data_IF_273887407381
#
_entry.id   IF_273887407381
#
_cell.length_a   1.000
_cell.length_b   1.000
_cell.length_c   1.000
_cell.angle_alpha   90.00
_cell.angle_beta   90.00
_cell.angle_gamma   90.00
#
_symmetry.space_group_name_H-M   'P 1'
#
loop_
_entity.id
_entity.type
_entity.pdbx_description
1 polymer ?
#
# COMPACT_ATOMS: atom_id res chain seq x y z
N UNK A 1 1.01 5.95 -6.30
CA UNK A 1 -0.01 5.43 -5.43
C UNK A 1 1.16 4.13 -5.27
N UNK A 2 0.81 3.53 -4.12
CA UNK A 2 1.05 2.08 -4.28
C UNK A 2 0.68 1.26 -5.43
N UNK A 3 1.52 0.46 -5.77
CA UNK A 3 1.13 -1.08 -6.59
C UNK A 3 0.20 -1.80 -5.51
N UNK A 4 -0.88 -1.59 -4.91
CA UNK A 4 -1.58 -2.05 -4.06
C UNK A 4 -2.45 -2.98 -5.11
N UNK A 5 -2.60 -4.74 -4.51
CA UNK A 5 -3.25 -4.97 -5.33
C UNK A 5 -5.46 -4.82 -5.69
N UNK A 6 -5.90 -4.82 -6.56
CA UNK A 6 -7.01 -4.04 -6.55
C UNK A 6 -7.92 -5.15 -5.74
N UNK A 7 -9.03 -4.22 -5.55
CA UNK A 7 -10.32 -5.24 -4.99
C UNK A 7 -10.29 -5.01 -3.46
N UNK A 8 -11.11 -5.75 -2.62
CA UNK A 8 -11.50 -5.76 -1.58
C UNK A 8 -9.95 -5.61 0.12
N UNK A 9 -9.19 -6.43 -0.43
CA UNK A 9 -7.46 -6.61 0.16
C UNK A 9 -6.78 -5.40 0.73
N UNK A 10 -6.72 -4.76 -0.94
CA UNK A 10 -6.09 -3.55 -1.12
C UNK A 10 -6.94 -2.70 -0.74
N UNK A 11 -8.16 -2.21 -0.05
CA UNK A 11 -8.58 -1.35 0.40
C UNK A 11 -8.63 -1.57 2.04
N UNK A 12 -8.62 -2.60 2.32
CA UNK A 12 -8.57 -2.88 4.13
C UNK A 12 -7.14 -2.67 4.15
N UNK A 13 -6.02 -2.48 3.59
CA UNK A 13 -4.52 -2.48 3.52
C UNK A 13 -4.16 -1.28 3.71
N UNK A 14 -4.90 -0.21 2.60
CA UNK A 14 -5.42 1.26 2.88
C UNK A 14 -5.84 1.81 4.39
N UNK A 15 -7.11 1.03 4.59
CA UNK A 15 -7.91 1.60 5.32
C UNK A 15 -6.83 1.39 7.00
N UNK A 16 -5.71 0.10 6.99
CA UNK A 16 -5.50 -0.08 8.23
C UNK A 16 -3.91 0.32 8.60
N UNK A 17 -3.34 0.74 7.53
CA UNK A 17 -1.87 1.10 7.12
C UNK A 17 -1.68 2.46 6.86
N UNK A 18 -2.73 3.02 6.25
CA UNK A 18 -2.76 4.26 5.75
C UNK A 18 -4.07 4.98 5.92
N UNK A 19 -4.07 5.33 7.29
CA UNK A 19 -5.48 5.70 7.65
C UNK A 19 -5.22 7.41 7.32
N UNK A 20 -6.09 7.87 6.40
CA UNK A 20 -6.87 9.20 5.60
C UNK A 20 -7.75 9.54 6.45
N UNK A 21 -7.89 10.87 6.28
CA UNK A 21 -9.19 11.45 7.11
C UNK A 21 -9.47 11.68 5.40
N UNK A 22 -11.31 12.24 5.39
CA UNK A 22 -11.85 12.55 4.28
C UNK A 22 -11.50 13.53 3.19
N UNK A 23 -11.08 14.57 4.34
CA UNK A 23 -10.69 15.56 3.44
C UNK A 23 -9.32 15.19 2.49
N UNK A 24 -8.60 14.72 3.20
CA UNK A 24 -7.12 14.50 2.40
C UNK A 24 -7.22 13.84 1.23
N UNK A 25 -8.50 13.13 1.41
CA UNK A 25 -8.35 12.35 -0.22
C UNK A 25 -9.00 13.24 -1.62
N UNK A 26 -9.66 14.63 -1.02
CA UNK A 26 -10.00 15.66 -2.23
C UNK A 26 -8.66 16.16 -2.66
N UNK A 27 -7.66 16.41 -1.42
CA UNK A 27 -6.28 16.94 -1.95
C UNK A 27 -5.02 16.22 -2.61
N UNK A 28 -5.50 14.98 -2.91
CA UNK A 28 -4.56 14.19 -3.49
C UNK A 28 -4.03 15.07 -5.06
N UNK A 29 -2.86 14.64 -4.84
CA UNK A 29 -2.08 15.18 -6.01
C UNK A 29 -2.17 14.37 -7.27
N UNK A 30 -3.06 14.45 -8.43
CA UNK A 30 -2.98 13.71 -9.29
C UNK A 30 -0.95 13.51 -10.17
N UNK A 31 -0.05 14.06 -9.71
CA UNK A 31 0.84 14.15 -9.83
C UNK A 31 2.13 13.46 -9.04
N UNK A 32 1.52 13.27 -7.96
CA UNK A 32 2.52 12.77 -7.09
C UNK A 32 3.32 11.43 -7.55
N UNK A 33 3.61 10.84 -8.21
CA UNK A 33 3.94 9.83 -8.69
C UNK A 33 5.03 10.61 -9.29
N UNK A 34 4.80 11.42 -10.36
CA UNK A 34 5.73 11.64 -11.09
C UNK A 34 6.42 12.47 -10.47
N UNK A 35 6.31 13.71 -9.54
CA UNK A 35 6.99 14.31 -8.81
C UNK A 35 7.97 13.61 -7.28
N UNK A 36 7.70 12.38 -7.17
CA UNK A 36 8.28 11.43 -6.24
C UNK A 36 9.20 11.01 -7.00
N UNK A 37 8.93 10.48 -8.48
CA UNK A 37 9.67 10.12 -8.68
C UNK A 37 11.56 10.99 -9.96
N UNK A 38 10.73 12.46 -9.83
CA UNK A 38 11.47 13.32 -10.44
C UNK A 38 12.29 13.37 -8.86
N UNK A 39 11.86 13.41 -7.71
CA UNK A 39 12.64 13.52 -6.25
C UNK A 39 13.94 13.06 -6.12
N UNK A 40 13.40 11.66 -6.67
CA UNK A 40 14.23 10.57 -6.42
C UNK A 40 15.30 10.17 -7.36
N UNK A 41 14.91 10.65 -8.09
CA UNK A 41 15.80 10.64 -9.63
C UNK A 41 17.09 11.72 -10.50
N UNK A 42 16.49 13.13 -9.92
CA UNK A 42 16.65 14.32 -10.42
C UNK A 42 16.34 14.78 -12.12
N UNK A 43 15.19 13.80 -12.13
CA UNK A 43 14.48 14.14 -13.64
C UNK A 43 13.52 15.07 -13.78
N UNK A 44 13.57 15.35 -14.32
CA UNK A 44 12.10 16.63 -14.70
C UNK A 44 11.06 15.65 -15.21
N UNK A 45 10.16 16.67 -15.33
CA UNK A 45 9.05 16.07 -15.44
C UNK A 45 8.89 15.13 -16.95
N UNK A 46 9.19 15.87 -18.14
CA UNK A 46 9.04 15.15 -19.03
C UNK A 46 9.91 13.84 -19.52
N UNK A 47 11.11 14.07 -18.73
CA UNK A 47 12.04 12.73 -18.71
C UNK A 47 11.58 11.60 -17.80
N UNK A 48 10.89 12.40 -16.97
CA UNK A 48 10.24 10.89 -16.18
C UNK A 48 8.76 10.15 -17.31
N UNK A 49 8.01 11.18 -18.07
CA UNK A 49 6.63 11.07 -18.47
C UNK A 49 7.44 10.00 -20.20
N UNK A 50 8.76 10.25 -20.49
CA UNK A 50 8.94 9.84 -21.64
C UNK A 50 9.57 8.39 -21.52
N UNK A 51 10.12 7.97 -20.21
CA UNK A 51 10.47 6.45 -19.73
C UNK A 51 9.89 5.51 -20.22
N UNK A 52 10.45 4.54 -21.07
CA UNK A 52 10.27 3.40 -21.20
C UNK A 52 8.96 2.84 -19.78
N UNK A 53 7.78 2.27 -20.63
CA UNK A 53 7.01 1.65 -19.25
C UNK A 53 7.72 0.90 -17.79
N UNK A 54 8.58 -0.12 -18.20
CA UNK A 54 9.41 -1.14 -17.66
C UNK A 54 9.62 -0.14 -16.28
N UNK A 55 10.79 0.77 -16.92
CA UNK A 55 11.98 2.24 -16.26
C UNK A 55 10.54 2.83 -15.06
N UNK A 56 9.77 2.91 -15.85
CA UNK A 56 8.88 3.79 -15.19
C UNK A 56 8.06 3.46 -13.62
N UNK A 57 8.01 1.86 -14.20
CA UNK A 57 7.29 1.07 -13.00
C UNK A 57 8.65 0.68 -11.77
N UNK A 58 9.75 0.29 -12.27
CA UNK A 58 10.68 0.19 -11.21
C UNK A 58 10.79 1.18 -10.46
N UNK A 59 11.11 2.52 -11.04
CA UNK A 59 11.35 3.73 -10.83
C UNK A 59 10.61 4.15 -9.49
N UNK A 60 9.12 3.68 -9.75
CA UNK A 60 7.94 4.48 -9.30
C UNK A 60 7.93 3.69 -7.63
N UNK A 61 8.37 1.82 -8.07
CA UNK A 61 8.23 1.14 -6.62
C UNK A 61 9.73 1.58 -5.97
N UNK A 62 10.67 2.09 -6.20
CA UNK A 62 11.95 2.44 -5.66
C UNK A 62 11.88 3.94 -5.44
N UNK A 63 11.21 4.75 -6.00
CA UNK A 63 11.26 6.39 -5.29
C UNK A 63 10.03 5.94 -4.27
N UNK A 64 8.93 5.38 -4.22
CA UNK A 64 8.31 4.64 -2.90
C UNK A 64 8.75 4.30 -1.57
N UNK A 65 9.78 2.82 -2.17
CA UNK A 65 10.27 2.75 -0.78
C UNK A 65 11.36 3.89 -0.39
N UNK A 66 11.87 4.13 -1.15
CA UNK A 66 12.62 5.80 -0.34
C UNK A 66 11.93 6.79 0.40
N UNK A 67 10.62 7.52 -0.24
CA UNK A 67 10.19 8.23 0.43
C UNK A 67 9.62 7.81 2.23
N UNK A 68 9.63 6.40 2.29
CA UNK A 68 9.05 5.54 3.81
C UNK A 68 10.35 5.67 4.15
N UNK A 69 11.45 5.18 3.88
CA UNK A 69 13.06 4.89 4.94
C UNK A 69 13.40 6.19 5.32
N UNK A 70 12.69 7.51 4.98
CA UNK A 70 13.33 9.02 5.99
C UNK A 70 12.77 9.33 6.54
N UNK A 71 11.75 8.38 7.02
CA UNK A 71 11.24 8.36 8.27
C UNK A 71 10.79 7.74 9.31
N UNK A 72 10.66 7.77 10.88
CA UNK A 72 10.38 6.49 11.36
C UNK A 72 9.50 5.93 11.42
N UNK A 73 8.13 6.48 11.29
CA UNK A 73 6.66 6.47 10.99
C UNK A 73 6.61 5.31 9.51
N UNK A 74 7.07 6.28 8.54
CA UNK A 74 7.34 5.22 7.44
C UNK A 74 8.22 3.88 7.33
N UNK A 75 9.16 3.84 8.11
CA UNK A 75 9.80 2.92 8.49
C UNK A 75 8.74 1.45 8.83
N UNK A 76 8.34 2.05 10.20
CA UNK A 76 7.34 0.90 10.27
C UNK A 76 6.23 0.81 9.62
N UNK A 77 5.81 1.17 8.71
CA UNK A 77 4.68 0.79 7.45
C UNK A 77 5.60 -0.41 6.88
N UNK A 78 6.77 0.02 6.25
CA UNK A 78 7.22 -0.92 5.44
C UNK A 78 7.96 -2.42 6.48
N UNK A 79 8.30 -2.25 7.84
CA UNK A 79 8.08 -3.58 8.78
C UNK A 79 6.26 -3.99 8.43
N UNK A 80 5.68 -3.61 8.40
CA UNK A 80 4.06 -3.97 8.83
C UNK A 80 4.06 -4.66 7.72
N UNK A 81 4.05 -3.62 6.33
CA UNK A 81 3.87 -4.88 5.02
C UNK A 81 4.88 -5.67 4.94
N UNK A 82 5.98 -5.95 5.13
CA UNK A 82 6.95 -6.90 5.24
C UNK A 82 6.56 -8.09 6.01
N UNK A 83 5.86 -7.65 7.49
CA UNK A 83 5.19 -8.43 8.02
C UNK A 83 3.99 -9.24 7.12
N UNK A 84 3.12 -9.09 6.66
CA UNK A 84 1.86 -9.02 5.93
C UNK A 84 2.29 -10.15 4.93
N UNK A 85 3.45 -9.86 4.48
CA UNK A 85 3.69 -10.94 2.96
C UNK A 85 4.49 -12.30 3.68
N UNK A 86 4.62 -12.15 5.09
CA UNK A 86 5.12 -13.47 5.24
C UNK A 86 4.55 -14.11 6.57
N UNK A 87 3.17 -13.35 6.67
CA UNK A 87 2.17 -14.40 7.10
C UNK A 87 1.36 -14.99 5.95
N UNK A 88 1.70 -16.39 5.98
CA UNK A 88 0.85 -17.24 5.41
C UNK A 88 -0.29 -17.11 6.51
N UNK A 89 -1.82 -16.13 5.54
CA UNK A 89 -2.89 -16.12 6.53
C UNK A 89 -3.19 -17.79 6.89
N UNK A 90 -3.26 -17.67 8.38
CA UNK A 90 -3.74 -18.67 9.15
C UNK A 90 -5.38 -18.70 9.01
N UNK A 91 -5.61 -19.56 8.03
CA UNK A 91 -6.77 -19.41 7.52
C UNK A 91 -7.89 -20.75 8.01
N UNK A 92 -7.40 -21.14 9.24
CA UNK A 92 -7.65 -21.81 10.22
C UNK A 92 -8.08 -21.07 11.28
N UNK A 93 -7.51 -19.87 11.60
CA UNK A 93 -8.41 -19.27 12.80
C UNK A 93 -9.46 -18.35 12.68
N UNK A 94 -9.10 -17.58 10.70
CA UNK A 94 -10.58 -16.99 10.65
C UNK A 94 -11.43 -18.01 10.31
N UNK A 95 -11.04 -19.16 9.54
CA UNK A 95 -12.61 -20.43 9.82
C UNK A 95 -13.02 -20.68 10.85
N UNK A 96 -12.30 -20.58 12.35
CA UNK A 96 -12.63 -20.61 13.48
C UNK A 96 -13.28 -19.70 14.20
N UNK A 97 -12.78 -18.77 13.87
CA UNK A 97 -13.49 -17.43 14.25
C UNK A 97 -15.17 -16.76 13.72
N UNK A 98 -14.84 -16.86 12.37
CA UNK A 98 -16.57 -16.81 11.34
C UNK A 98 -17.28 -17.95 11.65
N UNK A 99 -17.03 -19.48 12.09
CA UNK A 99 -17.63 -20.24 12.37
C UNK A 99 -18.26 -20.38 13.38
N UNK A 100 -17.91 -19.15 14.86
CA UNK A 100 -19.01 -19.33 16.04
C UNK A 100 -20.08 -18.88 16.24
N UNK A 101 -20.79 -18.68 15.14
CA UNK A 101 -22.22 -18.74 15.14
C UNK A 101 -22.89 -20.10 15.89
N UNK A 102 -22.60 -19.94 17.01
CA UNK A 102 -23.44 -21.02 17.87
C UNK A 102 -25.12 -20.89 17.71
N UNK A 103 -25.31 -21.82 16.80
CA UNK A 103 -27.17 -21.84 16.60
C UNK A 103 -26.89 -23.11 17.56
N UNK A 104 -27.50 -23.08 18.83
CA UNK A 104 -28.06 -24.38 19.78
C UNK A 104 -29.61 -24.21 20.17
N UNK A 105 -29.85 -25.25 18.47
CA UNK A 105 -30.92 -25.68 18.60
C UNK A 105 -31.25 -27.21 18.24
N UNK A 106 -31.64 -27.91 19.30
CA UNK A 106 -32.07 -29.07 19.33
C UNK A 106 -32.08 -30.29 20.65
N UNK A 107 -32.84 -30.31 21.85
CA UNK A 107 -33.81 -31.04 22.12
C UNK A 107 -34.67 -30.54 22.72
#
# INVERSE_FOLDING_TARGET
>A
MIPIPPGEIGKAICEKYFPEEEWEKEYRLKTGIIRRISEYTGFNFNEVLELPYPYFLLLNKESWIASYTKSKEGMEILKNLWRLQQTKADEKSVRMHSGGGCNGGRN
#
